data_IF_134161805634
#
_entry.id   IF_134161805634
#
_cell.length_a   1.000
_cell.length_b   1.000
_cell.length_c   1.000
_cell.angle_alpha   90.00
_cell.angle_beta   90.00
_cell.angle_gamma   90.00
#
_symmetry.space_group_name_H-M   'P 1'
#
loop_
_entity.id
_entity.type
_entity.pdbx_description
1 polymer ?
#
# COMPACT_ATOMS: atom_id res chain seq x y z
N UNK A 1 22.48 13.64 -14.41
CA UNK A 1 22.76 13.32 -12.87
C UNK A 1 21.56 13.36 -12.34
N UNK A 2 20.97 12.48 -11.32
CA UNK A 2 20.25 12.24 -10.65
C UNK A 2 20.30 13.79 -9.97
N UNK A 3 18.48 14.29 -10.48
CA UNK A 3 18.24 15.71 -9.09
C UNK A 3 18.93 16.31 -8.04
N UNK A 4 18.71 15.03 -7.09
CA UNK A 4 18.97 14.60 -5.71
C UNK A 4 20.69 14.92 -5.35
N UNK A 5 21.73 14.98 -6.57
CA UNK A 5 22.76 14.94 -6.41
C UNK A 5 23.26 16.34 -6.33
N UNK A 6 22.52 16.56 -7.61
CA UNK A 6 22.23 18.15 -8.00
C UNK A 6 21.84 19.39 -6.78
N UNK A 7 21.72 18.71 -5.78
CA UNK A 7 20.97 19.83 -4.59
C UNK A 7 19.09 20.11 -5.18
N UNK A 8 19.15 20.10 -6.29
CA UNK A 8 17.46 20.05 -6.67
C UNK A 8 16.48 19.78 -5.61
N UNK A 9 16.55 18.68 -5.05
CA UNK A 9 15.66 18.22 -4.11
C UNK A 9 15.50 18.66 -3.02
N UNK A 10 15.42 19.71 -2.36
CA UNK A 10 15.13 20.18 -0.63
C UNK A 10 14.33 19.21 0.08
N UNK A 11 13.15 19.17 -0.91
CA UNK A 11 11.82 18.36 0.43
C UNK A 11 11.47 17.26 -0.56
N UNK A 12 11.07 16.33 -0.25
CA UNK A 12 10.00 15.21 -0.90
C UNK A 12 8.64 14.91 -0.38
N UNK A 13 7.59 14.97 -0.41
CA UNK A 13 6.50 14.54 0.04
C UNK A 13 5.63 13.79 -1.09
N UNK A 14 4.72 12.45 -0.99
CA UNK A 14 4.25 12.22 0.17
C UNK A 14 5.21 10.97 0.49
N UNK A 15 5.33 10.56 -0.76
CA UNK A 15 6.30 8.84 -0.64
C UNK A 15 7.48 8.45 -1.67
N UNK A 16 8.69 7.80 -1.40
CA UNK A 16 9.40 7.51 -2.45
C UNK A 16 10.08 6.03 -2.40
N UNK A 17 10.43 5.71 -3.64
CA UNK A 17 11.03 4.30 -3.31
C UNK A 17 12.37 4.22 -4.11
N UNK A 18 13.12 5.64 -4.39
CA UNK A 18 14.19 5.34 -5.16
C UNK A 18 15.41 5.13 -3.31
N UNK A 19 15.87 4.85 -4.09
CA UNK A 19 17.29 4.18 -2.81
C UNK A 19 18.19 5.45 -2.87
N UNK A 20 18.75 6.10 -3.98
CA UNK A 20 19.52 6.74 -3.48
C UNK A 20 18.95 8.36 -2.86
N UNK A 21 17.77 8.73 -3.13
CA UNK A 21 16.77 9.68 -2.04
C UNK A 21 16.46 8.93 -1.31
N UNK A 22 16.35 8.06 -0.58
CA UNK A 22 15.53 7.22 0.48
C UNK A 22 17.37 7.66 1.21
N UNK A 23 18.66 7.38 1.08
CA UNK A 23 19.80 7.13 1.33
C UNK A 23 20.00 8.94 1.69
N UNK A 24 19.65 9.51 0.81
CA UNK A 24 19.58 11.60 0.92
C UNK A 24 18.70 11.79 2.32
N UNK A 25 17.75 11.01 2.41
CA UNK A 25 16.99 11.82 3.15
C UNK A 25 17.48 11.46 4.46
N UNK A 26 17.80 9.83 4.68
CA UNK A 26 18.20 9.40 6.16
C UNK A 26 19.32 9.39 6.49
N UNK A 27 19.98 10.41 5.57
CA UNK A 27 21.86 11.53 5.81
C UNK A 27 21.10 12.45 6.61
N UNK A 28 19.58 13.19 6.48
CA UNK A 28 19.55 14.21 6.98
C UNK A 28 19.62 15.60 5.89
N UNK A 29 20.13 15.29 4.27
CA UNK A 29 20.44 15.78 3.20
C UNK A 29 19.39 16.88 2.56
N UNK A 30 18.18 15.71 2.69
CA UNK A 30 16.69 16.18 2.16
C UNK A 30 15.60 16.02 3.34
N UNK A 31 14.84 17.09 3.00
CA UNK A 31 13.42 17.49 4.15
C UNK A 31 12.92 16.04 3.16
N UNK A 32 11.86 15.59 4.60
CA UNK A 32 11.01 14.40 4.25
C UNK A 32 9.70 14.47 5.06
N UNK A 33 8.79 14.28 4.52
CA UNK A 33 6.90 14.62 4.90
C UNK A 33 6.36 12.85 4.69
N UNK A 34 6.26 12.58 5.90
CA UNK A 34 5.58 11.23 5.75
C UNK A 34 3.84 11.52 5.54
N UNK A 35 3.03 10.80 4.77
CA UNK A 35 1.60 10.93 5.48
C UNK A 35 1.24 10.36 3.95
N UNK A 36 -0.26 9.69 4.77
CA UNK A 36 -0.79 8.69 3.95
C UNK A 36 -1.64 9.50 2.23
N UNK A 37 -1.07 8.37 1.79
CA UNK A 37 -1.27 9.32 0.13
C UNK A 37 -2.76 9.79 0.15
N UNK A 38 -4.01 8.86 0.40
CA UNK A 38 -5.40 9.50 -0.06
C UNK A 38 -5.43 11.21 0.53
N UNK A 39 -4.45 11.44 1.48
CA UNK A 39 -4.91 12.66 2.54
C UNK A 39 -3.98 13.57 1.72
N UNK A 40 -3.15 13.60 1.16
CA UNK A 40 -2.22 14.24 -0.29
C UNK A 40 -2.85 15.39 -1.19
N UNK A 41 -3.91 14.99 -1.79
CA UNK A 41 -4.44 15.66 -2.29
C UNK A 41 -5.04 16.89 -1.59
N UNK A 42 -6.26 16.36 -0.67
CA UNK A 42 -6.54 17.85 0.44
C UNK A 42 -5.84 18.39 0.86
N UNK A 43 -4.52 18.07 1.44
CA UNK A 43 -3.07 19.34 2.22
C UNK A 43 -2.95 19.65 1.47
N UNK A 44 -2.50 19.24 -0.39
CA UNK A 44 -2.26 20.48 -1.11
C UNK A 44 -3.50 21.65 -1.42
N UNK A 45 -5.01 20.81 -1.89
CA UNK A 45 -5.74 21.89 -2.08
C UNK A 45 -6.61 22.98 -0.91
N UNK A 46 -6.20 22.32 0.21
CA UNK A 46 -6.68 23.11 1.84
C UNK A 46 -4.89 24.05 1.97
N UNK A 47 -3.95 23.94 1.35
CA UNK A 47 -2.82 24.67 1.67
C UNK A 47 -1.85 24.58 2.86
N UNK A 48 -2.39 23.22 3.28
CA UNK A 48 -1.16 22.75 4.19
C UNK A 48 0.02 22.25 3.95
N UNK A 49 0.19 21.89 2.16
CA UNK A 49 1.44 21.73 1.79
C UNK A 49 1.51 23.10 0.56
N UNK A 50 2.23 23.28 0.33
CA UNK A 50 2.25 24.55 -0.48
C UNK A 50 2.12 24.05 -1.95
N UNK A 51 1.00 25.00 -2.44
CA UNK A 51 0.47 24.26 -4.19
C UNK A 51 2.06 24.64 -4.95
N UNK A 52 1.85 23.64 -6.15
CA UNK A 52 2.54 23.63 -7.32
C UNK A 52 2.71 25.29 -7.55
N UNK A 53 3.75 25.63 -7.84
CA UNK A 53 4.04 26.45 -9.16
C UNK A 53 3.83 26.26 -10.41
N UNK A 54 4.32 25.28 -10.86
CA UNK A 54 3.94 23.97 -11.60
C UNK A 54 3.79 22.38 -11.60
N UNK A 55 2.81 22.24 -12.58
CA UNK A 55 2.35 20.37 -12.47
C UNK A 55 3.33 19.91 -13.68
N UNK A 56 4.29 18.83 -13.84
CA UNK A 56 4.68 18.51 -15.15
C UNK A 56 3.61 17.00 -14.63
N UNK A 57 3.39 16.63 -16.05
CA UNK A 57 2.18 15.74 -16.12
C UNK A 57 2.73 15.16 -17.40
N UNK A 58 2.37 13.37 -17.12
CA UNK A 58 2.21 12.95 -18.37
C UNK A 58 0.65 12.79 -18.75
N UNK A 59 0.84 12.46 -19.95
CA UNK A 59 -0.73 12.25 -20.66
C UNK A 59 -0.45 11.03 -21.83
N UNK A 60 -1.26 10.86 -22.35
CA UNK A 60 -1.63 9.94 -23.63
C UNK A 60 -1.55 10.97 -24.58
N UNK A 61 -2.88 12.07 -24.66
CA UNK A 61 -3.16 12.90 -25.46
C UNK A 61 -3.77 14.18 -24.77
N UNK A 62 -3.66 15.10 -25.35
CA UNK A 62 -4.69 16.30 -25.21
C UNK A 62 -5.96 16.78 -25.69
N UNK A 63 -7.08 16.64 -25.19
CA UNK A 63 -8.51 16.94 -26.16
C UNK A 63 -8.36 18.14 -26.71
N UNK A 64 -8.94 18.34 -27.60
CA UNK A 64 -9.87 20.13 -28.00
C UNK A 64 -9.58 21.05 -26.80
N UNK A 65 -10.39 20.86 -25.81
CA UNK A 65 -10.95 20.91 -24.82
C UNK A 65 -9.52 21.83 -24.43
N UNK A 66 -8.68 21.47 -24.44
CA UNK A 66 -7.22 20.89 -23.32
C UNK A 66 -7.33 20.47 -22.23
N UNK A 67 -7.99 19.23 -22.20
CA UNK A 67 -8.00 17.77 -21.00
C UNK A 67 -7.34 17.09 -21.39
N UNK A 68 -6.65 16.30 -20.05
CA UNK A 68 -5.44 15.59 -20.27
C UNK A 68 -6.17 14.21 -19.99
N UNK A 69 -5.57 13.36 -21.21
CA UNK A 69 -6.10 11.67 -21.34
C UNK A 69 -5.16 11.41 -20.17
N UNK A 70 -5.17 10.43 -19.21
CA UNK A 70 -3.63 10.05 -18.47
C UNK A 70 -3.12 8.22 -19.16
N UNK A 71 -2.10 8.32 -18.64
CA UNK A 71 -2.24 7.07 -19.24
C UNK A 71 -2.21 5.98 -18.18
N UNK A 72 -0.95 5.22 -17.61
CA UNK A 72 -1.26 4.10 -16.72
C UNK A 72 -1.31 4.50 -15.08
N UNK A 73 -1.46 5.88 -14.95
CA UNK A 73 -1.45 6.53 -13.71
C UNK A 73 -1.98 7.45 -13.70
N UNK A 74 -2.93 7.43 -13.11
CA UNK A 74 -3.90 8.76 -12.66
C UNK A 74 -3.50 9.90 -11.06
N UNK A 75 -3.27 9.00 -9.86
CA UNK A 75 -2.37 9.44 -8.83
C UNK A 75 -2.86 10.65 -8.53
N UNK A 76 -1.92 11.49 -7.90
CA UNK A 76 -2.33 13.17 -7.74
C UNK A 76 -2.50 13.96 -8.72
N UNK A 77 -2.13 13.86 -10.02
CA UNK A 77 -1.87 14.47 -11.39
C UNK A 77 -3.48 15.16 -11.10
N UNK A 78 -4.95 14.92 -11.14
CA UNK A 78 -5.47 15.97 -10.95
C UNK A 78 -5.79 17.28 -9.61
N UNK A 79 -5.30 16.82 -8.85
CA UNK A 79 -5.25 17.92 -7.39
C UNK A 79 -3.79 18.40 -8.26
N UNK A 80 -2.69 18.44 -8.73
CA UNK A 80 -1.57 18.90 -9.15
C UNK A 80 -1.65 20.10 -10.34
N UNK A 81 -2.99 19.29 -11.18
CA UNK A 81 -3.33 19.81 -11.79
C UNK A 81 -4.39 21.45 -11.99
N UNK A 82 -5.19 21.46 -11.03
CA UNK A 82 -6.49 21.94 -10.69
C UNK A 82 -5.90 23.05 -9.56
N UNK A 83 -4.48 22.38 -8.99
CA UNK A 83 -3.91 23.71 -7.84
C UNK A 83 -2.40 24.76 -8.41
N UNK A 84 -2.40 24.14 -9.68
CA UNK A 84 -1.05 24.91 -10.01
C UNK A 84 -1.52 25.73 -10.98
N UNK A 85 -0.62 26.96 -11.31
CA UNK A 85 -0.23 28.07 -11.66
C UNK A 85 -0.41 27.65 -13.56
N UNK A 86 0.17 26.37 -13.65
CA UNK A 86 0.78 25.99 -14.64
C UNK A 86 1.39 24.88 -14.82
N UNK A 87 1.06 24.28 -16.04
CA UNK A 87 0.98 22.95 -16.53
C UNK A 87 2.44 22.59 -17.57
N UNK A 88 3.05 21.86 -17.66
CA UNK A 88 3.43 21.37 -18.73
C UNK A 88 3.29 19.62 -19.01
N UNK A 89 3.03 19.60 -20.26
CA UNK A 89 2.57 18.03 -20.51
C UNK A 89 3.51 17.53 -21.48
N UNK A 90 4.02 16.03 -20.47
CA UNK A 90 4.59 15.08 -21.61
C UNK A 90 3.78 14.19 -22.20
N UNK A 91 3.71 14.09 -23.36
CA UNK A 91 3.04 13.49 -24.37
C UNK A 91 3.75 11.54 -24.26
N UNK A 92 3.05 10.49 -23.88
CA UNK A 92 3.82 9.18 -24.23
C UNK A 92 3.49 8.81 -25.36
N UNK A 93 4.41 8.68 -26.21
CA UNK A 93 4.68 8.16 -26.98
C UNK A 93 4.81 6.63 -27.63
N UNK A 94 5.20 6.11 -26.26
CA UNK A 94 5.65 5.25 -25.69
C UNK A 94 4.17 3.63 -25.03
N UNK A 95 3.11 5.07 -24.93
CA UNK A 95 1.81 4.23 -24.37
C UNK A 95 0.90 4.17 -25.80
N UNK A 96 0.03 3.42 -25.85
CA UNK A 96 -1.11 2.66 -27.07
C UNK A 96 -2.31 4.15 -26.60
N UNK A 97 -2.53 4.49 -27.55
CA UNK A 97 -3.49 5.37 -27.35
C UNK A 97 -5.29 4.82 -26.56
N UNK A 98 -5.11 3.24 -27.22
CA UNK A 98 -6.39 2.48 -26.79
C UNK A 98 -6.26 2.36 -25.23
N UNK A 99 -5.53 2.89 -24.59
CA UNK A 99 -5.96 3.09 -22.67
C UNK A 99 -6.61 4.07 -22.32
N UNK A 100 -7.04 5.21 -23.69
CA UNK A 100 -8.36 5.87 -23.32
C UNK A 100 -9.57 5.37 -22.73
N UNK A 101 -10.32 5.93 -21.99
CA UNK A 101 -11.27 5.58 -21.65
C UNK A 101 -11.61 4.62 -20.20
N UNK A 102 -9.95 4.16 -20.03
CA UNK A 102 -9.85 3.46 -18.64
C UNK A 102 -9.74 4.03 -17.49
N UNK A 103 -9.34 5.66 -17.52
CA UNK A 103 -9.55 6.67 -16.64
C UNK A 103 -10.96 6.69 -16.06
N UNK A 104 -11.79 6.73 -14.88
CA UNK A 104 -12.67 7.53 -14.03
C UNK A 104 -12.07 8.68 -13.45
N UNK A 105 -11.83 9.74 -13.82
CA UNK A 105 -11.48 10.75 -12.90
C UNK A 105 -12.88 11.42 -12.29
N UNK A 106 -12.79 11.34 -10.93
CA UNK A 106 -13.68 12.42 -10.19
C UNK A 106 -12.83 13.20 -9.09
N UNK A 107 -13.34 14.60 -9.53
CA UNK A 107 -12.90 15.56 -8.27
C UNK A 107 -13.63 16.23 -7.47
N UNK A 108 -12.95 15.41 -5.95
CA UNK A 108 -14.00 15.47 -4.65
C UNK A 108 -13.85 17.35 -4.57
N UNK A 109 -15.60 17.50 -4.20
CA UNK A 109 -15.78 18.86 -3.52
C UNK A 109 -14.38 18.90 -2.38
N UNK A 110 -14.35 20.64 -2.26
CA UNK A 110 -13.36 20.72 -1.09
C UNK A 110 -14.63 20.72 0.41
N UNK A 111 -13.62 20.65 1.48
CA UNK A 111 -14.57 20.86 2.49
C UNK A 111 -14.54 22.39 3.10
N UNK A 112 -15.94 22.45 3.91
CA UNK A 112 -16.51 21.54 4.66
C UNK A 112 -18.22 21.47 3.89
N UNK A 113 -18.47 20.20 3.81
CA UNK A 113 -19.95 19.84 3.75
C UNK A 113 -19.86 19.20 2.47
N UNK A 114 -18.82 18.68 2.03
CA UNK A 114 -18.69 18.28 0.61
C UNK A 114 -19.78 16.76 0.65
N UNK A 115 -20.19 16.49 -0.91
CA UNK A 115 -20.82 15.55 -0.64
C UNK A 115 -20.25 14.00 -1.09
N UNK A 116 -20.83 13.01 -0.38
CA UNK A 116 -20.28 11.73 -0.77
C UNK A 116 -19.98 11.43 -2.26
N UNK A 117 -18.85 10.81 -1.94
CA UNK A 117 -18.53 9.78 -3.14
C UNK A 117 -19.13 9.02 -3.48
N UNK A 118 -19.72 8.89 -4.56
CA UNK A 118 -21.03 8.05 -5.16
C UNK A 118 -20.34 6.80 -5.73
N UNK A 119 -19.68 6.28 -5.08
CA UNK A 119 -19.06 4.71 -5.54
C UNK A 119 -19.61 4.04 -3.97
N UNK A 120 -19.94 2.82 -5.07
CA UNK A 120 -20.92 1.67 -4.17
C UNK A 120 -20.25 -0.01 -4.56
N UNK A 121 -20.19 0.06 -5.41
CA UNK A 121 -18.79 -1.06 -6.20
C UNK A 121 -17.67 -0.56 -6.84
N UNK A 122 -16.98 -1.65 -7.00
CA UNK A 122 -15.43 -1.12 -7.81
C UNK A 122 -15.41 -0.54 -8.90
N UNK A 123 -16.40 -1.43 -9.44
CA UNK A 123 -16.61 -0.92 -11.00
C UNK A 123 -17.54 0.21 -11.56
N UNK A 124 -17.96 0.91 -10.63
CA UNK A 124 -18.77 2.15 -10.10
C UNK A 124 -17.27 2.70 -11.39
N UNK A 125 -18.29 3.54 -12.42
CA UNK A 125 -17.39 4.97 -12.94
C UNK A 125 -18.58 6.24 -12.87
N UNK A 126 -18.16 7.18 -11.77
CA UNK A 126 -18.03 7.96 -11.08
C UNK A 126 -18.27 9.48 -11.44
N UNK A 127 -16.56 9.25 -12.51
CA UNK A 127 -16.41 11.01 -13.20
C UNK A 127 -15.88 10.99 -14.85
N UNK A 128 -14.80 11.51 -14.98
CA UNK A 128 -14.44 12.12 -16.30
C UNK A 128 -13.32 10.73 -17.01
N UNK A 129 -13.30 10.14 -18.11
CA UNK A 129 -12.06 9.99 -18.98
C UNK A 129 -10.96 10.65 -18.88
N UNK A 130 -10.83 11.41 -18.49
CA UNK A 130 -9.73 12.99 -18.82
C UNK A 130 -9.79 13.52 -17.39
N UNK A 131 -8.32 14.42 -17.42
CA UNK A 131 -8.42 15.05 -16.26
C UNK A 131 -8.51 16.21 -16.76
N UNK A 132 -9.63 17.73 -15.77
CA UNK A 132 -9.85 18.65 -16.24
C UNK A 132 -8.70 19.36 -16.38
N UNK A 133 -8.62 20.19 -17.38
CA UNK A 133 -7.62 21.06 -17.31
C UNK A 133 -8.15 22.32 -18.25
N UNK A 134 -7.28 23.19 -19.11
CA UNK A 134 -7.56 24.09 -19.92
C UNK A 134 -5.68 24.44 -21.14
N UNK A 135 -6.54 24.53 -21.73
CA UNK A 135 -5.07 25.49 -22.59
C UNK A 135 -4.50 26.67 -21.98
N UNK A 136 -5.31 27.61 -21.42
CA UNK A 136 -4.89 28.43 -20.60
C UNK A 136 -3.70 28.52 -19.72
N UNK A 137 -4.13 26.96 -18.94
CA UNK A 137 -3.29 26.48 -17.97
C UNK A 137 -1.47 25.90 -19.09
N UNK A 138 -1.87 25.06 -19.76
CA UNK A 138 -0.89 24.28 -20.57
C UNK A 138 0.34 25.49 -20.94
N UNK A 139 1.37 25.56 -20.31
CA UNK A 139 2.63 26.49 -21.16
C UNK A 139 3.85 25.74 -22.49
N UNK A 140 3.85 24.76 -21.36
CA UNK A 140 4.84 24.00 -22.70
C UNK A 140 4.11 22.31 -22.98
N UNK A 141 4.22 21.79 -24.18
CA UNK A 141 4.39 20.24 -24.18
C UNK A 141 5.66 19.58 -24.83
N UNK A 142 5.75 18.62 -24.24
CA UNK A 142 6.92 17.71 -24.61
C UNK A 142 6.87 16.34 -25.09
N UNK A 143 7.41 15.88 -26.44
CA UNK A 143 6.66 14.29 -26.95
C UNK A 143 8.35 13.51 -26.42
N UNK A 144 7.69 12.95 -25.67
CA UNK A 144 8.48 11.49 -25.19
C UNK A 144 8.02 10.47 -25.51
N UNK A 145 9.25 9.58 -26.48
CA UNK A 145 9.27 8.20 -26.68
C UNK A 145 9.84 7.01 -26.09
N UNK A 146 10.02 7.55 -24.60
CA UNK A 146 10.58 6.85 -23.58
C UNK A 146 9.28 6.11 -22.68
N UNK A 147 10.43 4.90 -22.59
CA UNK A 147 9.39 3.66 -22.16
C UNK A 147 9.79 3.71 -20.77
N UNK A 148 8.41 3.37 -19.74
CA UNK A 148 8.86 3.15 -18.11
C UNK A 148 9.84 2.63 -18.02
N UNK A 149 10.33 2.89 -16.39
CA UNK A 149 11.50 2.22 -15.86
C UNK A 149 11.17 1.37 -15.14
N UNK A 150 9.79 0.16 -15.19
CA UNK A 150 9.69 -1.01 -14.44
C UNK A 150 10.56 -1.87 -14.14
N UNK A 151 10.37 -2.70 -12.83
CA UNK A 151 11.10 -3.24 -12.41
C UNK A 151 11.13 -4.87 -12.29
N UNK A 152 11.76 -6.15 -12.57
CA UNK A 152 11.07 -7.08 -12.31
C UNK A 152 10.84 -6.97 -11.04
N UNK A 153 9.82 -8.24 -11.15
CA UNK A 153 9.05 -8.22 -9.49
C UNK A 153 10.30 -9.40 -8.91
N UNK A 154 10.32 -9.30 -7.41
CA UNK A 154 11.17 -9.81 -6.61
C UNK A 154 10.83 -11.39 -6.68
N UNK A 155 11.42 -11.93 -6.83
CA UNK A 155 11.33 -13.87 -7.10
C UNK A 155 10.05 -14.28 -5.74
N UNK A 156 8.88 -15.04 -5.63
CA UNK A 156 8.69 -15.52 -4.59
C UNK A 156 9.59 -16.34 -3.75
N UNK A 157 9.56 -16.30 -2.55
CA UNK A 157 10.39 -17.08 -1.38
C UNK A 157 9.50 -17.65 -1.02
N UNK A 158 9.80 -18.96 -0.37
CA UNK A 158 9.42 -19.78 0.46
C UNK A 158 8.40 -19.44 1.84
N UNK A 159 8.81 -18.65 2.35
CA UNK A 159 8.36 -17.90 3.40
C UNK A 159 7.21 -17.35 2.71
N UNK A 160 7.33 -15.98 1.66
CA UNK A 160 6.08 -15.87 0.90
C UNK A 160 5.11 -16.46 0.38
N UNK A 161 5.66 -17.90 0.02
CA UNK A 161 4.40 -18.78 -0.17
C UNK A 161 3.46 -19.16 0.82
N UNK A 162 4.24 -19.71 1.74
CA UNK A 162 3.98 -20.21 3.42
C UNK A 162 2.98 -18.87 3.60
N UNK A 163 3.66 -17.71 3.93
CA UNK A 163 2.21 -16.87 4.22
C UNK A 163 1.06 -16.72 3.30
N UNK A 164 1.00 -17.05 2.41
CA UNK A 164 0.07 -16.95 1.16
C UNK A 164 -0.73 -17.79 1.39
N UNK A 165 -0.23 -18.72 1.61
CA UNK A 165 -1.10 -20.50 1.86
C UNK A 165 -1.93 -20.16 3.40
N UNK A 166 -1.15 -19.46 4.55
CA UNK A 166 -1.94 -18.76 5.90
C UNK A 166 -3.08 -18.17 5.42
N UNK A 167 -2.37 -17.29 4.74
CA UNK A 167 -4.03 -16.47 4.62
C UNK A 167 -4.85 -16.90 4.10
N UNK A 168 -4.55 -17.91 2.53
CA UNK A 168 -5.95 -18.48 2.22
C UNK A 168 -6.82 -19.70 2.96
N UNK A 169 -5.95 -20.26 4.11
CA UNK A 169 -6.23 -20.75 4.98
C UNK A 169 -7.00 -20.30 6.10
N UNK A 170 -6.95 -18.56 6.53
CA UNK A 170 -7.35 -17.96 7.29
C UNK A 170 -9.02 -17.48 6.27
N UNK A 171 -8.89 -17.59 4.97
CA UNK A 171 -10.47 -16.83 4.79
C UNK A 171 -10.86 -18.23 4.09
N UNK A 172 -10.49 -19.74 4.05
CA UNK A 172 -11.49 -20.81 4.46
C UNK A 172 -12.16 -21.13 5.59
N UNK A 173 -11.24 -20.47 6.70
CA UNK A 173 -12.39 -20.63 8.43
C UNK A 173 -13.10 -19.60 8.24
N UNK A 174 -12.70 -18.37 7.79
CA UNK A 174 -13.48 -17.27 7.53
C UNK A 174 -14.94 -17.72 7.06
N UNK A 175 -14.92 -18.59 6.07
CA UNK A 175 -16.18 -18.90 4.99
C UNK A 175 -16.83 -20.01 5.16
N UNK A 176 -16.01 -21.13 6.02
CA UNK A 176 -16.45 -22.45 7.03
C UNK A 176 -17.15 -21.46 8.26
N UNK A 177 -16.68 -20.40 8.74
CA UNK A 177 -17.35 -19.75 9.96
C UNK A 177 -18.94 -19.17 9.61
N UNK A 178 -19.21 -18.75 8.15
CA UNK A 178 -20.09 -18.32 7.87
C UNK A 178 -19.76 -16.31 7.62
N UNK A 179 -18.45 -16.07 8.04
CA UNK A 179 -18.20 -14.75 8.02
C UNK A 179 -17.80 -13.98 7.17
N UNK A 180 -17.37 -14.80 5.75
CA UNK A 180 -17.13 -14.61 4.61
C UNK A 180 -17.62 -15.36 3.69
N UNK A 181 -17.96 -14.45 2.36
CA UNK A 181 -18.61 -15.51 1.02
C UNK A 181 -17.26 -16.08 0.25
N UNK A 182 -18.27 -16.89 -0.56
CA UNK A 182 -16.92 -17.67 -1.69
C UNK A 182 -16.77 -16.56 -2.32
N UNK A 183 -16.95 -15.18 -2.79
CA UNK A 183 -16.75 -14.12 -3.50
C UNK A 183 -15.53 -12.90 -3.02
N UNK A 184 -15.32 -13.77 -1.12
CA UNK A 184 -14.82 -12.20 -0.53
C UNK A 184 -15.42 -11.18 -0.04
N UNK A 185 -15.05 -10.12 0.36
CA UNK A 185 -15.17 -8.87 0.19
C UNK A 185 -14.45 -7.77 -0.83
N UNK A 186 -14.63 -6.89 -1.01
CA UNK A 186 -13.20 -6.31 -2.10
C UNK A 186 -11.89 -6.41 -2.05
N UNK A 187 -10.94 -6.72 -2.54
CA UNK A 187 -9.47 -7.40 -2.15
C UNK A 187 -8.50 -5.91 -2.33
N UNK A 188 -8.08 -4.99 -0.97
CA UNK A 188 -6.70 -4.14 -1.38
C UNK A 188 -5.82 -5.10 -0.95
N UNK A 189 -4.79 -5.28 -2.04
CA UNK A 189 -3.46 -5.68 -1.56
C UNK A 189 -2.24 -4.57 -1.77
N UNK A 190 -1.39 -5.02 -1.24
CA UNK A 190 0.16 -4.10 -1.31
C UNK A 190 0.56 -4.55 -2.22
N UNK A 191 2.06 -4.10 -2.26
CA UNK A 191 3.02 -4.31 -3.40
C UNK A 191 4.04 -5.19 -2.99
N UNK A 192 4.55 -6.59 -3.23
CA UNK A 192 5.78 -7.54 -3.36
C UNK A 192 5.81 -8.67 -3.60
N UNK A 193 6.80 -9.24 -3.37
CA UNK A 193 6.94 -10.83 -2.92
C UNK A 193 5.30 -11.71 -2.35
N UNK A 194 5.05 -11.00 -1.23
CA UNK A 194 3.93 -11.96 -0.10
C UNK A 194 2.73 -11.25 -0.90
N UNK A 195 2.46 -10.16 -1.27
CA UNK A 195 1.46 -9.71 -2.15
C UNK A 195 0.63 -10.78 -2.81
N UNK A 196 2.01 -10.91 -3.97
CA UNK A 196 2.30 -11.71 -5.24
C UNK A 196 1.80 -13.32 -4.94
N UNK A 197 2.54 -13.62 -4.01
CA UNK A 197 1.95 -15.11 -3.48
C UNK A 197 0.80 -15.14 -3.03
N UNK A 198 -0.29 -14.58 -2.05
CA UNK A 198 -1.12 -14.16 -2.09
C UNK A 198 -2.49 -14.52 -2.97
N UNK A 199 -2.28 -13.48 -3.93
CA UNK A 199 -2.96 -13.46 -5.08
C UNK A 199 -2.63 -14.43 -5.62
N UNK A 200 -1.56 -15.03 -5.95
CA UNK A 200 -1.26 -16.38 -6.81
C UNK A 200 -2.16 -17.73 -5.90
N UNK A 201 -1.67 -17.41 -4.91
CA UNK A 201 -3.23 -18.22 -4.14
C UNK A 201 -4.27 -18.43 -4.32
N UNK A 202 -4.88 -17.10 -4.41
CA UNK A 202 -6.39 -17.03 -4.70
C UNK A 202 -6.71 -17.42 -6.03
N UNK A 203 -5.74 -17.33 -6.73
CA UNK A 203 -5.59 -17.67 -8.60
C UNK A 203 -6.13 -19.37 -8.41
N UNK A 204 -5.52 -19.81 -7.48
CA UNK A 204 -5.84 -21.46 -7.68
C UNK A 204 -6.44 -22.44 -6.43
N UNK A 205 -6.86 -21.16 -6.11
CA UNK A 205 -7.96 -21.81 -4.68
C UNK A 205 -9.43 -21.75 -5.25
N UNK A 206 -10.18 -22.23 -4.50
CA UNK A 206 -11.80 -22.20 -4.89
C UNK A 206 -12.62 -20.98 -4.60
N UNK A 207 -11.93 -20.03 -4.20
CA UNK A 207 -12.54 -18.55 -4.55
C UNK A 207 -12.83 -17.76 -6.11
N UNK A 208 -14.00 -17.31 -6.06
CA UNK A 208 -14.42 -17.16 -7.36
C UNK A 208 -15.17 -15.71 -7.26
N UNK A 209 -15.42 -14.79 -8.75
CA UNK A 209 -16.13 -13.69 -8.15
C UNK A 209 -15.49 -12.62 -7.44
N UNK A 210 -14.02 -12.69 -7.32
CA UNK A 210 -13.76 -11.48 -6.79
C UNK A 210 -13.74 -10.17 -7.23
N UNK A 211 -13.85 -9.09 -6.83
CA UNK A 211 -13.11 -8.02 -6.79
C UNK A 211 -12.44 -7.12 -6.31
N UNK A 212 -11.39 -6.26 -6.84
CA UNK A 212 -10.48 -5.79 -6.31
C UNK A 212 -10.33 -4.34 -6.32
N UNK A 213 -10.11 -3.42 -5.27
CA UNK A 213 -10.34 -2.11 -4.55
C UNK A 213 -8.97 -1.57 -4.12
N UNK A 214 -7.92 -1.50 -4.94
CA UNK A 214 -6.40 -1.05 -4.39
C UNK A 214 -5.41 0.19 -4.87
N UNK A 215 -4.37 0.81 -4.47
CA UNK A 215 -3.60 1.30 -5.00
C UNK A 215 -2.75 1.28 -6.20
N UNK A 216 -1.98 0.19 -6.40
CA UNK A 216 -1.47 -0.06 -6.99
C UNK A 216 -1.61 -1.91 -7.81
N UNK A 217 -1.77 -2.22 -9.22
CA UNK A 217 -1.85 -3.24 -9.92
C UNK A 217 -0.64 -3.49 -10.46
N UNK A 218 -0.09 -4.93 -9.85
CA UNK A 218 0.80 -5.55 -10.48
C UNK A 218 0.12 -7.20 -10.85
N UNK A 219 2.09 -7.29 -11.70
CA UNK A 219 1.49 -8.72 -12.23
C UNK A 219 0.56 -9.69 -12.26
N UNK A 220 0.63 -10.21 -10.85
CA UNK A 220 -0.51 -11.34 -10.14
C UNK A 220 -1.82 -10.86 -10.37
N UNK A 221 -2.65 -9.64 -10.33
CA UNK A 221 -3.63 -9.16 -10.00
C UNK A 221 -3.81 -8.86 -11.63
N UNK A 222 -2.80 -8.57 -12.64
CA UNK A 222 -3.37 -9.17 -13.86
C UNK A 222 -3.79 -10.26 -14.37
N UNK A 223 -3.12 -11.49 -13.83
CA UNK A 223 -3.21 -12.44 -13.86
C UNK A 223 -4.63 -13.31 -13.37
N UNK A 224 -4.77 -12.59 -11.95
CA UNK A 224 -6.02 -13.07 -11.87
C UNK A 224 -7.43 -12.42 -12.31
N UNK A 225 -7.64 -11.15 -12.75
CA UNK A 225 -8.51 -10.36 -13.94
C UNK A 225 -8.46 -11.97 -15.00
N UNK A 226 -6.95 -11.76 -15.47
CA UNK A 226 -6.56 -12.15 -16.51
C UNK A 226 -7.85 -13.89 -16.92
N UNK A 227 -7.56 -14.58 -15.78
CA UNK A 227 -7.69 -16.18 -15.67
C UNK A 227 -9.12 -15.93 -15.10
N UNK A 228 -10.21 -14.98 -15.22
CA UNK A 228 -11.37 -15.13 -14.90
C UNK A 228 -11.62 -15.33 -13.02
N UNK A 229 -10.75 -15.34 -12.33
CA UNK A 229 -11.04 -15.33 -10.82
C UNK A 229 -11.54 -14.24 -10.35
N UNK A 230 -10.95 -12.39 -10.98
CA UNK A 230 -11.63 -10.96 -10.13
C UNK A 230 -12.35 -10.66 -11.73
N UNK A 231 -13.57 -10.70 -11.67
CA UNK A 231 -14.16 -9.95 -12.31
C UNK A 231 -14.06 -8.37 -12.34
N UNK A 232 -13.63 -7.26 -11.36
CA UNK A 232 -13.00 -6.23 -11.66
C UNK A 232 -12.20 -5.93 -10.97
N UNK A 233 -10.98 -4.60 -11.29
CA UNK A 233 -10.44 -4.06 -10.65
C UNK A 233 -9.87 -2.68 -10.59
N UNK A 234 -10.25 -1.89 -9.56
CA UNK A 234 -10.20 -0.69 -9.79
C UNK A 234 -8.37 -0.41 -8.51
N UNK A 235 -8.11 1.10 -9.08
CA UNK A 235 -6.60 1.49 -8.72
C UNK A 235 -6.86 2.74 -8.93
N UNK A 236 -5.30 3.04 -8.63
CA UNK A 236 -4.52 4.27 -8.77
C UNK A 236 -3.40 4.33 -10.05
N UNK A 237 -2.72 3.11 -10.06
CA UNK A 237 -1.70 2.78 -11.20
C UNK A 237 -1.92 1.51 -11.51
N UNK A 238 -0.63 1.65 -12.19
CA UNK A 238 -0.50 0.18 -12.85
C UNK A 238 0.76 -0.25 -13.16
N UNK A 239 1.87 -1.11 -12.56
CA UNK A 239 2.86 -1.48 -12.08
C UNK A 239 3.19 -2.59 -12.12
N UNK A 240 3.24 -3.05 -13.52
CA UNK A 240 3.64 -4.16 -13.85
C UNK A 240 5.37 -4.47 -14.30
N UNK A 241 5.68 -5.73 -14.30
CA UNK A 241 6.95 -6.12 -14.91
C UNK A 241 7.19 -6.17 -16.60
N UNK A 242 8.30 -5.47 -17.37
CA UNK A 242 8.09 -5.61 -18.41
C UNK A 242 7.59 -6.72 -19.33
N UNK A 243 7.55 -7.60 -18.80
CA UNK A 243 6.44 -8.64 -19.51
C UNK A 243 5.31 -8.41 -19.34
N UNK A 244 4.72 -8.34 -18.31
CA UNK A 244 3.12 -8.05 -17.75
C UNK A 244 2.92 -6.93 -18.67
N UNK A 245 3.25 -5.84 -18.49
CA UNK A 245 2.98 -4.37 -19.17
C UNK A 245 2.98 -4.77 -21.00
N UNK A 246 3.91 -5.65 -21.53
CA UNK A 246 4.01 -6.39 -22.64
C UNK A 246 2.49 -6.93 -23.28
N UNK A 247 1.85 -7.38 -22.58
CA UNK A 247 0.82 -8.60 -22.46
C UNK A 247 -0.22 -7.88 -22.18
N UNK A 248 -0.30 -6.43 -21.12
CA UNK A 248 -1.28 -6.19 -21.07
C UNK A 248 -1.57 -4.87 -22.17
N UNK A 249 -0.58 -4.47 -22.97
CA UNK A 249 -1.15 -3.53 -24.04
C UNK A 249 -1.34 -4.47 -25.18
N UNK A 250 -1.34 -5.55 -25.60
CA UNK A 250 -1.75 -6.73 -26.77
C UNK A 250 -2.74 -6.84 -26.03
N UNK A 251 -3.43 -6.78 -25.13
CA UNK A 251 -4.94 -7.41 -24.67
C UNK A 251 -5.92 -6.12 -24.28
N UNK A 252 -5.58 -5.56 -24.75
CA UNK A 252 -5.94 -4.04 -23.58
C UNK A 252 -7.23 -3.81 -23.89
N UNK A 253 -7.73 -4.14 -25.19
CA UNK A 253 -9.53 -4.13 -25.07
C UNK A 253 -10.39 -5.44 -24.35
N UNK A 254 -9.34 -6.08 -23.84
CA UNK A 254 -10.18 -7.17 -22.34
C UNK A 254 -9.70 -6.30 -21.16
N UNK A 255 -8.77 -5.73 -20.86
CA UNK A 255 -8.62 -5.09 -19.59
C UNK A 255 -9.36 -4.02 -19.63
N UNK A 256 -9.64 -3.02 -20.54
CA UNK A 256 -10.63 -1.74 -20.57
C UNK A 256 -11.92 -1.86 -19.61
N UNK A 257 -12.20 -3.85 -20.10
CA UNK A 257 -13.80 -3.98 -19.33
C UNK A 257 -13.53 -4.16 -17.77
N UNK A 258 -12.18 -4.21 -17.67
CA UNK A 258 -11.62 -5.18 -16.17
C UNK A 258 -11.50 -4.19 -15.07
N UNK A 259 -10.44 -3.11 -15.86
CA UNK A 259 -9.76 -2.19 -15.12
C UNK A 259 -9.99 -0.54 -14.82
N UNK A 260 -9.92 0.16 -13.78
CA UNK A 260 -10.48 1.22 -13.81
C UNK A 260 -9.66 2.41 -13.17
N UNK A 261 -8.89 3.06 -13.76
CA UNK A 261 -7.71 3.98 -13.07
C UNK A 261 -8.56 4.90 -13.02
N UNK A 262 -7.85 5.66 -11.31
CA UNK A 262 -8.87 6.66 -10.28
C UNK A 262 -7.79 7.26 -9.69
N UNK A 263 -8.23 9.08 -9.97
CA UNK A 263 -7.49 9.45 -8.49
C UNK A 263 -7.04 9.12 -7.49
N UNK A 264 -5.79 9.30 -6.61
CA UNK A 264 -5.55 8.63 -5.50
C UNK A 264 -6.45 9.19 -4.30
N UNK A 265 -7.24 10.19 -4.01
CA UNK A 265 -8.22 10.96 -3.48
C UNK A 265 -8.98 9.76 -3.38
N UNK A 266 -9.72 9.05 -4.74
CA UNK A 266 -10.91 8.01 -4.60
C UNK A 266 -10.64 6.58 -4.33
N UNK A 267 -9.28 5.91 -4.87
CA UNK A 267 -8.66 5.05 -4.71
C UNK A 267 -7.84 4.68 -3.54
N UNK A 268 -7.66 5.39 -2.34
CA UNK A 268 -6.94 5.90 -1.14
C UNK A 268 -7.82 6.33 -0.16
N UNK A 269 -9.26 6.67 -0.71
CA UNK A 269 -10.38 7.01 0.03
C UNK A 269 -10.83 5.92 1.37
N UNK A 270 -10.69 6.88 2.80
CA UNK A 270 -11.74 5.84 3.82
C UNK A 270 -12.74 6.01 3.58
N UNK A 271 -13.56 7.01 3.21
CA UNK A 271 -14.95 6.54 2.95
C UNK A 271 -15.31 5.80 2.26
N UNK A 272 -14.76 5.80 0.95
CA UNK A 272 -15.07 4.71 -0.40
C UNK A 272 -14.73 3.46 0.42
N UNK A 273 -13.60 2.69 0.99
CA UNK A 273 -12.81 1.72 1.46
C UNK A 273 -13.77 1.19 2.69
N UNK A 274 -14.22 1.98 3.19
CA UNK A 274 -15.08 1.94 4.73
C UNK A 274 -16.58 1.28 4.09
N UNK A 275 -17.11 2.31 2.91
CA UNK A 275 -18.17 1.49 2.25
C UNK A 275 -18.60 0.40 1.66
N UNK A 276 -17.24 -0.05 0.72
CA UNK A 276 -16.91 -1.38 -0.31
C UNK A 276 -16.71 -2.54 1.05
N UNK A 277 -16.46 -1.94 2.39
CA UNK A 277 -16.11 -3.18 3.26
C UNK A 277 -15.01 -3.93 2.87
N UNK A 278 -13.85 -3.17 2.80
CA UNK A 278 -12.45 -4.13 2.07
C UNK A 278 -12.11 -4.86 2.95
N UNK A 279 -10.97 -5.91 2.46
CA UNK A 279 -10.12 -6.87 3.43
C UNK A 279 -8.70 -5.99 2.64
N UNK A 280 -8.33 -5.76 3.63
CA UNK A 280 -6.89 -4.85 3.22
C UNK A 280 -5.71 -5.58 4.03
N UNK A 281 -4.67 -5.85 3.02
CA UNK A 281 -3.56 -6.52 2.89
C UNK A 281 -2.42 -5.53 3.05
N UNK A 282 -1.67 -5.39 3.95
CA UNK A 282 -0.48 -4.58 3.97
C UNK A 282 1.00 -5.63 5.21
N UNK A 283 2.00 -5.37 4.65
CA UNK A 283 3.29 -5.60 4.52
C UNK A 283 3.69 -4.69 5.85
N UNK A 284 4.41 -5.59 6.89
CA UNK A 284 4.98 -4.77 8.05
C UNK A 284 6.64 -5.25 8.07
N UNK A 285 7.18 -4.22 8.57
CA UNK A 285 8.97 -4.23 8.93
C UNK A 285 8.91 -5.11 10.43
N UNK A 286 7.94 -4.94 11.30
CA UNK A 286 8.19 -5.75 12.57
C UNK A 286 6.68 -4.99 13.31
N UNK A 287 6.50 -6.05 14.24
CA UNK A 287 4.89 -6.46 15.03
C UNK A 287 5.20 -6.71 16.77
N UNK A 288 4.94 -6.17 17.27
CA UNK A 288 4.88 -6.11 19.29
C UNK A 288 4.15 -6.83 18.95
N UNK A 289 4.01 -7.23 20.65
CA UNK A 289 3.32 -8.51 21.48
C UNK A 289 1.79 -8.16 21.49
N UNK A 290 1.40 -6.76 21.29
CA UNK A 290 0.49 -6.44 21.01
C UNK A 290 -0.56 -6.44 19.94
N UNK A 291 0.09 -6.29 18.92
CA UNK A 291 0.03 -5.89 17.57
C UNK A 291 -0.05 -4.62 17.12
N UNK A 292 0.94 -3.78 17.85
CA UNK A 292 1.19 -2.67 16.92
C UNK A 292 2.44 -2.87 15.72
N UNK A 293 2.01 -2.08 14.69
CA UNK A 293 2.82 -2.39 13.88
C UNK A 293 3.74 -1.27 12.97
N UNK A 294 4.72 -1.76 12.66
CA UNK A 294 5.96 -0.70 12.07
C UNK A 294 6.13 -0.97 10.90
N UNK A 295 5.57 -0.27 9.59
CA UNK A 295 5.88 -0.42 8.59
C UNK A 295 6.98 0.42 7.58
N UNK A 296 7.49 1.22 8.32
CA UNK A 296 8.48 2.25 7.20
C UNK A 296 9.91 2.68 8.03
N UNK A 297 10.19 2.17 9.26
CA UNK A 297 10.87 2.70 10.10
C UNK A 297 12.17 1.08 10.25
N UNK A 298 13.46 0.72 10.02
CA UNK A 298 13.77 -0.24 10.44
C UNK A 298 14.76 0.32 11.17
N UNK A 299 14.94 -0.41 12.70
CA UNK A 299 15.11 -0.20 13.92
C UNK A 299 14.36 0.83 14.71
N UNK A 300 13.05 1.62 14.16
CA UNK A 300 13.07 3.07 14.65
C UNK A 300 13.50 3.93 13.67
N UNK A 301 14.42 3.82 12.97
CA UNK A 301 15.25 4.99 12.62
C UNK A 301 15.41 5.21 11.27
N UNK A 302 15.20 4.29 10.25
CA UNK A 302 16.14 4.37 8.74
C UNK A 302 14.37 4.31 8.29
N UNK A 303 14.11 5.31 7.72
CA UNK A 303 12.48 5.43 6.98
C UNK A 303 13.00 4.66 5.87
N UNK A 304 12.25 3.83 5.12
CA UNK A 304 12.31 2.67 3.83
C UNK A 304 11.55 3.32 2.82
N UNK A 305 10.21 3.86 2.90
CA UNK A 305 9.90 4.30 2.00
C UNK A 305 9.14 5.60 1.97
N UNK A 306 8.55 5.34 3.33
CA UNK A 306 6.95 5.82 3.59
C UNK A 306 5.65 5.31 4.00
N UNK A 307 4.76 5.66 4.68
CA UNK A 307 3.62 5.03 4.91
C UNK A 307 2.22 4.50 4.04
N UNK A 308 2.93 5.53 2.63
CA UNK A 308 2.01 5.19 1.28
C UNK A 308 0.48 5.25 1.87
N UNK A 309 -0.10 3.97 1.29
CA UNK A 309 -1.68 4.36 1.21
C UNK A 309 -2.11 2.96 2.49
N UNK A 310 -1.04 2.59 2.98
CA UNK A 310 -1.56 1.55 4.48
C UNK A 310 -1.91 1.80 4.78
N UNK A 311 -2.43 3.10 5.36
CA UNK A 311 -2.99 3.26 6.69
C UNK A 311 -4.68 4.40 6.13
N UNK A 312 -4.53 4.85 4.79
CA UNK A 312 -6.01 4.50 4.21
C UNK A 312 -6.77 3.45 4.03
N UNK A 313 -6.18 2.34 3.56
CA UNK A 313 -6.97 1.55 3.86
C UNK A 313 -7.69 0.66 5.46
N UNK A 314 -5.88 0.00 6.29
CA UNK A 314 -6.15 0.21 7.94
C UNK A 314 -7.15 -0.02 8.36
N UNK A 315 -7.48 1.57 8.03
CA UNK A 315 -8.71 2.33 9.24
C UNK A 315 -9.78 2.27 8.79
N UNK A 316 -9.82 1.90 7.85
CA UNK A 316 -11.49 1.63 7.34
C UNK A 316 -11.95 0.31 6.85
N UNK A 317 -11.21 -0.68 6.30
CA UNK A 317 -11.33 -1.93 5.92
C UNK A 317 -12.35 -2.81 6.96
N UNK A 318 -13.19 -3.59 6.39
CA UNK A 318 -13.77 -4.86 7.17
C UNK A 318 -13.11 -5.38 7.94
N UNK A 319 -12.15 -5.92 7.39
CA UNK A 319 -10.84 -7.01 7.66
C UNK A 319 -9.42 -6.19 6.96
N UNK A 320 -8.22 -6.57 8.49
CA UNK A 320 -7.50 -6.01 8.01
C UNK A 320 -6.06 -6.78 8.48
N UNK A 321 -5.51 -7.26 7.47
CA UNK A 321 -4.45 -8.14 7.89
C UNK A 321 -2.91 -7.58 7.50
N UNK A 322 -1.70 -7.97 8.81
CA UNK A 322 -0.54 -7.85 8.34
C UNK A 322 0.05 -8.75 8.34
N UNK A 323 1.07 -8.83 7.00
CA UNK A 323 2.03 -9.58 7.10
C UNK A 323 3.73 -9.30 6.89
N UNK A 324 4.19 -10.28 7.38
CA UNK A 324 5.73 -10.41 7.81
C UNK A 324 6.04 -11.25 7.76
N UNK A 325 7.66 -11.49 7.08
CA UNK A 325 8.81 -12.94 7.55
C UNK A 325 8.99 -12.90 9.22
N UNK A 326 8.93 -13.81 10.13
CA UNK A 326 9.05 -13.75 11.10
C UNK A 326 10.22 -13.61 11.49
N UNK A 327 11.35 -13.30 10.80
CA UNK A 327 12.62 -13.23 10.82
C UNK A 327 13.00 -12.50 9.42
N UNK A 328 14.46 -11.83 9.90
CA UNK A 328 15.45 -11.59 8.59
C UNK A 328 16.55 -11.60 9.28
N UNK A 329 17.25 -11.27 8.09
CA UNK A 329 18.79 -11.75 8.12
C UNK A 329 19.31 -13.16 8.82
N UNK A 330 19.32 -13.68 8.17
CA UNK A 330 19.24 -15.43 8.53
C UNK A 330 18.69 -15.74 9.99
N UNK A 331 17.83 -15.17 10.29
CA UNK A 331 17.36 -14.93 11.29
C UNK A 331 17.94 -13.94 12.97
N UNK A 332 19.24 -13.44 12.52
CA UNK A 332 19.42 -12.41 12.90
C UNK A 332 18.32 -11.10 14.09
N UNK A 333 17.35 -10.90 13.20
CA UNK A 333 16.54 -9.78 13.61
C UNK A 333 14.77 -10.83 13.78
N UNK A 334 14.45 -10.31 14.56
CA UNK A 334 12.99 -10.95 14.61
C UNK A 334 11.83 -9.86 14.52
N UNK A 335 11.26 -10.41 13.71
CA UNK A 335 10.24 -9.22 12.89
C UNK A 335 9.02 -8.99 14.19
N UNK A 336 8.50 -10.08 15.24
CA UNK A 336 7.47 -10.32 16.05
C UNK A 336 8.99 -9.69 17.48
N UNK A 337 8.38 -8.58 18.20
CA UNK A 337 9.28 -8.23 19.31
C UNK A 337 8.35 -7.85 20.26
N UNK A 338 8.88 -7.59 21.34
CA UNK A 338 8.56 -6.81 22.87
C UNK A 338 8.18 -5.86 22.89
N UNK A 339 8.28 -4.64 21.85
CA UNK A 339 7.83 -3.16 21.19
C UNK A 339 8.59 -2.41 20.50
N UNK A 340 6.92 -1.98 19.81
CA UNK A 340 8.00 -1.32 18.58
C UNK A 340 8.55 -0.39 18.50
N UNK A 341 9.54 0.12 18.08
CA UNK A 341 10.77 1.49 18.22
C UNK A 341 9.68 2.44 17.53
N UNK A 342 8.71 2.23 16.31
CA UNK A 342 8.78 3.16 15.69
C UNK A 342 6.76 2.42 15.50
N UNK A 343 5.69 3.38 15.29
CA UNK A 343 4.40 2.43 15.54
C UNK A 343 3.78 3.43 14.08
N UNK A 344 3.31 3.19 13.19
CA UNK A 344 2.69 3.41 12.04
C UNK A 344 1.07 2.97 12.12
N UNK A 345 0.69 1.95 12.52
CA UNK A 345 -0.40 1.41 12.63
C UNK A 345 -0.66 0.66 14.51
N UNK A 346 -1.94 1.05 14.89
CA UNK A 346 -1.86 0.48 16.33
C UNK A 346 -2.82 -0.45 16.31
N UNK A 347 -2.59 -1.07 17.43
CA UNK A 347 -3.34 -2.48 17.77
C UNK A 347 -4.95 -2.42 17.43
N UNK A 348 -5.45 -0.76 17.80
CA UNK A 348 -6.58 -0.52 17.67
C UNK A 348 -6.91 -1.19 15.73
N UNK A 349 -6.43 -0.90 15.11
CA UNK A 349 -6.38 -0.73 13.73
C UNK A 349 -5.97 -2.37 12.79
N UNK A 350 -5.48 -3.47 13.47
CA UNK A 350 -4.75 -4.45 13.09
C UNK A 350 -5.71 -5.61 13.97
N UNK A 351 -5.89 -6.13 12.85
CA UNK A 351 -7.06 -8.00 13.00
C UNK A 351 -6.31 -8.93 13.05
N UNK A 352 -5.78 -9.20 12.28
CA UNK A 352 -5.03 -10.36 11.62
C UNK A 352 -3.66 -9.74 11.63
N UNK A 353 -2.77 -10.89 12.04
CA UNK A 353 -1.38 -10.88 11.89
C UNK A 353 -1.11 -12.21 11.12
N UNK A 354 0.00 -12.54 10.02
CA UNK A 354 0.51 -13.22 8.89
C UNK A 354 2.00 -13.43 9.15
N UNK A 355 2.31 -14.64 9.27
CA UNK A 355 3.97 -14.87 9.37
C UNK A 355 3.98 -15.96 8.30
N UNK A 356 4.80 -16.71 8.41
CA UNK A 356 4.88 -17.73 7.25
C UNK A 356 4.76 -18.72 8.67
N UNK A 357 4.67 -18.95 10.21
CA UNK A 357 4.61 -19.36 11.21
C UNK A 357 3.13 -19.87 11.00
N UNK A 358 2.36 -18.84 10.84
CA UNK A 358 0.96 -19.24 10.78
C UNK A 358 0.29 -17.98 10.74
N UNK A 359 -1.11 -17.75 11.29
CA UNK A 359 -1.93 -16.44 11.31
C UNK A 359 -2.41 -16.28 13.60
N UNK A 360 -2.09 -14.87 13.80
CA UNK A 360 -3.06 -14.96 14.72
C UNK A 360 -4.14 -13.75 14.89
N UNK A 361 -4.95 -14.33 14.88
CA UNK A 361 -6.80 -13.50 14.90
C UNK A 361 -6.56 -12.64 15.91
N UNK A 362 -6.51 -11.46 16.01
CA UNK A 362 -6.93 -10.77 17.13
C UNK A 362 -8.16 -10.45 17.75
N UNK A 363 -8.69 -10.36 16.52
CA UNK A 363 -10.29 -9.81 16.79
C UNK A 363 -10.75 -9.97 18.14
N UNK A 364 -11.50 -9.25 18.95
CA UNK A 364 -12.25 -9.51 20.38
C UNK A 364 -10.91 -9.87 21.29
N UNK A 365 -9.70 -9.97 20.84
CA UNK A 365 -9.07 -10.65 22.09
C UNK A 365 -8.40 -9.10 22.61
N UNK A 366 -8.31 -9.13 24.10
CA UNK A 366 -7.46 -8.04 25.17
C UNK A 366 -6.34 -8.20 24.85
N UNK A 367 -5.46 -6.92 24.96
CA UNK A 367 -3.78 -6.99 24.65
C UNK A 367 -3.11 -8.24 25.43
N UNK A 368 -3.54 -9.09 26.45
CA UNK A 368 -2.98 -10.01 27.29
C UNK A 368 -2.75 -10.98 26.29
N UNK A 369 -3.83 -11.18 25.90
CA UNK A 369 -5.14 -12.59 25.29
C UNK A 369 -4.26 -12.20 23.79
N UNK A 370 -4.02 -10.85 23.18
CA UNK A 370 -3.13 -10.79 21.72
C UNK A 370 -1.64 -11.11 21.62
N UNK A 371 -0.99 -10.37 23.06
CA UNK A 371 0.25 -10.98 23.16
C UNK A 371 0.29 -12.66 23.00
N UNK A 372 -0.18 -13.33 23.63
CA UNK A 372 0.17 -15.09 23.77
C UNK A 372 -0.22 -15.33 22.66
N UNK A 373 -1.65 -14.92 21.53
CA UNK A 373 -2.20 -15.70 20.12
C UNK A 373 -0.74 -15.00 19.23
N UNK A 374 -0.41 -14.02 19.56
CA UNK A 374 0.86 -13.46 18.43
C UNK A 374 2.36 -14.13 18.86
N UNK A 375 2.66 -14.63 20.12
CA UNK A 375 3.59 -15.41 20.19
C UNK A 375 3.82 -16.63 19.83
N UNK A 376 2.35 -17.35 20.37
CA UNK A 376 2.57 -18.77 19.78
C UNK A 376 2.32 -18.94 18.31
N UNK A 377 1.91 -18.12 17.65
CA UNK A 377 1.34 -18.72 16.16
C UNK A 377 2.21 -17.46 15.26
N UNK A 378 3.02 -16.34 15.31
CA UNK A 378 3.45 -15.42 14.20
C UNK A 378 4.93 -15.55 15.19
N UNK A 379 5.37 -15.72 15.57
CA UNK A 379 6.60 -15.84 16.15
C UNK A 379 7.77 -16.66 15.72
N UNK A 380 9.06 -16.02 14.98
CA UNK A 380 9.42 -17.70 14.95
C UNK A 380 10.49 -18.53 16.14
N UNK A 381 10.31 -19.90 15.79
CA UNK A 381 10.54 -20.90 17.21
C UNK A 381 11.82 -20.34 17.81
N UNK A 382 12.77 -20.00 17.39
CA UNK A 382 14.15 -19.17 18.17
C UNK A 382 14.00 -18.17 18.96
N UNK A 383 12.67 -16.89 19.05
CA UNK A 383 12.39 -16.23 19.53
C UNK A 383 11.19 -16.50 20.56
N UNK A 384 10.41 -17.10 20.27
CA UNK A 384 9.14 -17.55 20.93
C UNK A 384 8.86 -17.62 22.25
N UNK A 385 9.70 -18.81 22.72
CA UNK A 385 10.41 -18.72 24.54
C UNK A 385 10.96 -17.61 25.40
N UNK A 386 12.19 -16.85 24.07
CA UNK A 386 11.92 -15.77 24.83
C UNK A 386 10.99 -14.32 24.99
N UNK A 387 10.48 -14.39 23.67
CA UNK A 387 8.82 -13.28 24.01
C UNK A 387 7.95 -13.62 24.94
N UNK A 388 7.51 -14.86 25.46
CA UNK A 388 7.00 -15.42 26.39
C UNK A 388 7.33 -14.87 27.57
N UNK A 389 9.09 -14.99 27.87
CA UNK A 389 9.35 -14.94 29.06
C UNK A 389 9.19 -13.56 29.66
N UNK A 390 9.26 -12.70 28.38
CA UNK A 390 9.70 -11.43 28.92
C UNK A 390 7.92 -11.01 29.08
N UNK A 391 7.25 -11.53 28.20
CA UNK A 391 5.80 -11.30 28.58
C UNK A 391 4.71 -11.46 29.87
N UNK A 392 5.62 -12.78 30.39
CA UNK A 392 5.31 -13.23 31.63
C UNK A 392 5.75 -12.45 32.73
N UNK A 393 7.20 -12.24 32.79
CA UNK A 393 7.60 -10.98 33.72
C UNK A 393 6.97 -9.94 33.90
N UNK A 394 6.76 -9.03 32.58
CA UNK A 394 5.81 -7.85 32.36
C UNK A 394 4.68 -8.13 33.21
N UNK A 395 3.77 -9.46 32.88
CA UNK A 395 2.48 -9.37 33.33
C UNK A 395 2.59 -9.93 35.23
N UNK A 396 3.91 -10.03 35.83
CA UNK A 396 4.10 -10.67 37.46
C UNK A 396 4.61 -9.18 37.83
N UNK A 397 5.17 -8.35 36.75
CA UNK A 397 5.55 -7.23 37.67
C UNK A 397 4.22 -5.96 37.77
N UNK A 398 3.26 -5.70 36.73
CA UNK A 398 2.11 -5.22 36.44
C UNK A 398 1.29 -5.29 36.45
N UNK A 399 -0.26 -5.75 36.75
CA UNK A 399 -1.22 -6.09 36.43
C UNK A 399 -2.37 -5.39 34.93
N UNK A 400 -1.44 -4.42 34.78
CA UNK A 400 -1.93 -2.89 34.20
C UNK A 400 -2.29 -3.62 32.50
N UNK A 401 -3.08 -3.03 31.22
CA UNK A 401 -3.57 -3.75 30.31
C UNK A 401 -2.44 -4.14 29.17
N UNK A 402 -1.54 -3.32 29.12
CA UNK A 402 -0.45 -3.62 28.27
C UNK A 402 0.99 -3.62 29.45
N UNK A 403 0.98 -4.50 29.87
CA UNK A 403 2.32 -4.59 31.02
C UNK A 403 3.53 -4.67 29.76
N UNK A 404 4.66 -4.03 30.38
CA UNK A 404 6.11 -3.74 29.79
C UNK A 404 7.14 -3.22 30.49
N UNK A 405 8.10 -4.17 30.06
CA UNK A 405 9.13 -3.92 30.84
C UNK A 405 10.20 -2.85 30.77
N UNK A 406 10.05 -1.70 30.95
CA UNK A 406 10.56 -0.33 29.98
C UNK A 406 11.73 -0.36 30.02
N UNK A 407 12.71 -1.02 30.89
CA UNK A 407 13.95 -0.85 30.71
C UNK A 407 14.73 -2.18 29.54
N UNK A 408 13.36 -2.97 29.32
CA UNK A 408 13.86 -4.30 28.45
C UNK A 408 13.45 -3.97 26.99
N UNK A 409 11.96 -3.27 27.38
CA UNK A 409 11.37 -3.11 26.09
C UNK A 409 11.98 -2.80 24.48
N UNK A 410 12.80 -2.13 24.20
CA UNK A 410 14.08 -2.04 23.13
C UNK A 410 15.27 -2.61 23.20
N UNK A 411 15.32 -3.82 24.50
CA UNK A 411 16.83 -3.93 24.53
C UNK A 411 17.04 -4.69 23.33
N UNK A 412 16.17 -5.51 22.61
CA UNK A 412 16.41 -6.38 21.16
C UNK A 412 17.06 -5.14 20.17
N UNK A 413 16.47 -4.49 19.96
CA UNK A 413 16.85 -3.10 18.88
C UNK A 413 17.95 -2.62 19.15
N UNK A 414 18.50 -2.56 20.48
CA UNK A 414 19.51 -1.85 21.04
C UNK A 414 20.93 -3.14 21.13
N UNK A 415 20.40 -4.32 21.41
CA UNK A 415 21.61 -5.45 21.08
C UNK A 415 21.97 -5.36 19.71
N UNK A 416 20.86 -5.36 19.04
CA UNK A 416 21.16 -5.65 17.33
C UNK A 416 21.98 -4.64 16.66
N UNK A 417 21.62 -2.98 17.18
CA UNK A 417 22.35 -1.90 17.24
C UNK A 417 24.40 -2.50 17.25
N UNK A 418 24.69 -2.90 18.42
CA UNK A 418 25.74 -3.34 19.03
C UNK A 418 26.21 -4.46 18.73
N UNK A 419 25.92 -5.51 18.45
CA UNK A 419 25.92 -6.88 18.07
C UNK A 419 26.04 -7.16 16.89
N UNK A 420 25.30 -7.35 15.67
CA UNK A 420 24.42 -7.34 14.73
C UNK A 420 23.27 -8.36 14.48
N UNK A 421 22.94 -8.72 15.63
CA UNK A 421 21.55 -10.04 16.44
C UNK A 421 20.66 -9.01 17.69
N UNK A 422 19.31 -9.83 17.53
CA UNK A 422 18.26 -9.55 18.04
C UNK A 422 19.14 -10.38 19.50
N UNK A 423 19.72 -11.94 19.34
CA UNK A 423 19.74 -12.89 19.99
C UNK A 423 20.95 -12.75 21.28
#
# INVERSE_FOLDING_TARGET
MPTHRAGAIAKRIPYQTNSALRKAINDGKVGYVDMHLGRSPEFIAAGHVRKPDIALVEALAITEDGHLIPTTSVGNTPTYVAEADAVIVEIAMSKPLALEGMADVYMCQKPPCRQPIPLTHPGDRIGTPYIPCGWDKIKAIVISDRSDLTRPLAAISEDSKKIGQNIIRFFEDEVAAGRLGKSLLPIQSGVGSVANAVLYGLRDSAFEGLTCYTEVIQDSMLDLVKCGKADIASCTELAPSPEAQTAFFDDIDFYKEHIIFRPQEISNSIEVSHRLGLIAMNTALEVDIYGNVNSTHVQGKKMMNGIGGSGDFSRSASLVIFTTSSIAKDGAISSIVPMCPHVDHTEHEVMVIVTEQGYADLRGLSPKERAVCIIENCAHPDYRDALMDYFQRACAESPCQTPHLLDEALSWHSRFEKTGSMK
#
